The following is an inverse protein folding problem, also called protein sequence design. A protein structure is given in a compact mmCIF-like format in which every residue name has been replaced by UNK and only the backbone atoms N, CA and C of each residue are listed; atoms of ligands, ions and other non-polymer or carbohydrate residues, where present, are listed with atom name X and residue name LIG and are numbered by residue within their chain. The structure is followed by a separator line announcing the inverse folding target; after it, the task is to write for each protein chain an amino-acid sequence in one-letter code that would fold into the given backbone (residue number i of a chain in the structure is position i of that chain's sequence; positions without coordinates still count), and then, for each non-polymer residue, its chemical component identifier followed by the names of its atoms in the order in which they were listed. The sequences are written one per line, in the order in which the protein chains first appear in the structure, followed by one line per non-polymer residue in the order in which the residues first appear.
data_IF_524614011605
#
_entry.id   IF_524614011605
#
_cell.length_a   1.000
_cell.length_b   1.000
_cell.length_c   1.000
_cell.angle_alpha   90.00
_cell.angle_beta   90.00
_cell.angle_gamma   90.00
#
_symmetry.space_group_name_H-M   'P 1'
#
loop_
_entity.id
_entity.type
_entity.pdbx_description
1 polymer ?
#
# COMPACT_ATOMS: atom_id res chain seq x y z
N UNK A 1 65.31 16.94 -30.23
CA UNK A 1 64.83 16.88 -28.45
C UNK A 1 63.13 16.38 -28.39
N UNK A 2 63.09 15.43 -28.90
CA UNK A 2 61.68 14.53 -28.84
C UNK A 2 61.14 14.34 -27.13
N UNK A 3 59.85 14.91 -26.87
CA UNK A 3 59.34 14.56 -25.89
C UNK A 3 58.40 13.31 -25.76
N UNK A 4 59.36 12.81 -25.13
CA UNK A 4 58.17 11.31 -25.50
C UNK A 4 56.95 11.58 -23.95
N UNK A 5 55.56 11.66 -24.70
CA UNK A 5 54.10 11.75 -23.90
C UNK A 5 54.03 9.99 -23.40
N UNK A 6 53.95 10.17 -21.78
CA UNK A 6 53.42 8.87 -21.82
C UNK A 6 52.27 8.57 -21.13
N UNK A 7 51.51 7.87 -22.02
CA UNK A 7 49.57 7.77 -21.75
C UNK A 7 49.49 6.79 -20.86
N UNK A 8 49.17 7.50 -19.54
CA UNK A 8 49.02 6.99 -18.61
C UNK A 8 47.55 5.32 -18.47
N UNK A 9 47.40 4.61 -18.80
CA UNK A 9 46.33 3.73 -19.23
C UNK A 9 45.84 3.88 -18.09
N UNK A 10 44.63 4.32 -17.36
CA UNK A 10 43.85 4.19 -16.37
C UNK A 10 42.71 2.60 -16.55
N UNK A 11 43.38 1.79 -15.60
CA UNK A 11 42.75 0.54 -15.00
C UNK A 11 41.19 0.85 -15.07
N UNK A 12 40.61 0.46 -15.60
CA UNK A 12 39.05 0.43 -15.26
C UNK A 12 38.63 -0.49 -14.54
N UNK A 13 37.82 -0.06 -13.02
CA UNK A 13 37.56 -0.85 -12.03
C UNK A 13 36.75 -2.35 -12.63
N UNK A 14 37.69 -3.33 -11.68
CA UNK A 14 37.32 -4.82 -12.05
C UNK A 14 36.31 -4.77 -11.90
N UNK A 15 35.32 -5.24 -13.00
CA UNK A 15 33.96 -5.90 -12.83
C UNK A 15 33.35 -6.88 -11.91
N UNK A 16 32.32 -5.88 -11.57
CA UNK A 16 31.43 -7.03 -10.93
C UNK A 16 31.07 -8.20 -11.50
N UNK A 17 31.02 -9.87 -10.51
CA UNK A 17 31.31 -10.80 -11.31
C UNK A 17 29.60 -11.28 -12.05
N UNK A 18 30.09 -11.76 -13.33
CA UNK A 18 29.36 -12.17 -14.51
C UNK A 18 28.22 -13.05 -13.77
N UNK A 19 26.79 -12.54 -14.04
CA UNK A 19 25.71 -13.00 -13.59
C UNK A 19 25.56 -14.33 -14.83
N UNK A 20 26.03 -15.16 -14.05
CA UNK A 20 25.05 -16.06 -15.39
C UNK A 20 24.07 -16.22 -16.00
N UNK A 21 23.83 -16.58 -17.45
CA UNK A 21 23.03 -15.99 -18.35
C UNK A 21 21.57 -16.82 -17.74
N UNK A 22 21.71 -18.18 -17.60
CA UNK A 22 20.56 -18.45 -16.89
C UNK A 22 19.97 -18.39 -16.04
N UNK A 23 20.50 -17.20 -15.00
CA UNK A 23 20.53 -16.41 -13.82
C UNK A 23 19.66 -15.10 -14.48
N UNK A 24 20.44 -14.49 -15.58
CA UNK A 24 20.08 -13.40 -15.98
C UNK A 24 18.37 -14.03 -16.78
N UNK A 25 18.44 -14.42 -17.35
CA UNK A 25 17.07 -15.23 -17.93
C UNK A 25 15.79 -15.92 -17.17
N UNK A 26 15.88 -16.02 -15.78
CA UNK A 26 15.52 -16.39 -14.78
C UNK A 26 14.76 -15.04 -14.05
N UNK A 27 15.82 -14.00 -13.46
CA UNK A 27 15.52 -12.69 -13.22
C UNK A 27 14.60 -12.04 -14.53
N UNK A 28 14.96 -11.82 -15.65
CA UNK A 28 14.12 -11.40 -16.55
C UNK A 28 12.60 -11.90 -16.91
N UNK A 29 12.20 -13.01 -17.34
CA UNK A 29 10.83 -13.67 -16.46
C UNK A 29 9.81 -13.45 -15.68
N UNK A 30 10.70 -13.46 -14.53
CA UNK A 30 10.20 -13.09 -13.03
C UNK A 30 9.26 -11.51 -13.10
N UNK A 31 10.68 -10.73 -13.48
CA UNK A 31 10.64 -9.20 -13.08
C UNK A 31 9.35 -8.93 -14.52
N UNK A 32 9.18 -9.50 -15.70
CA UNK A 32 8.33 -9.68 -16.55
C UNK A 32 6.70 -10.23 -16.01
N UNK A 33 6.38 -11.25 -15.34
CA UNK A 33 5.30 -11.97 -14.58
C UNK A 33 5.11 -10.71 -13.78
N UNK A 34 5.81 -10.39 -12.81
CA UNK A 34 5.47 -9.10 -12.07
C UNK A 34 4.78 -7.91 -12.74
N UNK A 35 5.49 -7.68 -13.33
CA UNK A 35 4.85 -6.40 -14.23
C UNK A 35 3.46 -6.50 -14.79
N UNK A 36 3.43 -7.31 -15.25
CA UNK A 36 2.30 -8.22 -15.85
C UNK A 36 1.49 -7.96 -15.20
N UNK A 37 1.31 -9.14 -13.79
CA UNK A 37 0.58 -8.90 -12.71
C UNK A 37 0.39 -7.52 -12.05
N UNK A 38 1.26 -6.64 -11.48
CA UNK A 38 0.65 -5.16 -11.27
C UNK A 38 0.49 -4.29 -11.92
N UNK A 39 0.43 -4.74 -13.78
CA UNK A 39 -0.74 -3.86 -14.05
C UNK A 39 -2.05 -4.34 -14.39
N UNK A 40 -2.38 -5.76 -14.53
CA UNK A 40 -3.72 -6.27 -14.31
C UNK A 40 -4.38 -5.73 -13.03
N UNK A 41 -3.33 -5.98 -11.99
CA UNK A 41 -3.89 -5.35 -10.38
C UNK A 41 -4.25 -4.05 -10.48
N UNK A 42 -3.25 -3.01 -10.64
CA UNK A 42 -3.18 -1.21 -10.55
C UNK A 42 -3.99 -0.55 -11.96
N UNK A 43 -4.16 -0.73 -12.79
CA UNK A 43 -4.27 -0.31 -14.19
C UNK A 43 -6.14 -0.92 -14.74
N UNK A 44 -6.11 -2.56 -14.95
CA UNK A 44 -7.22 -3.14 -14.92
C UNK A 44 -7.84 -3.72 -14.46
N UNK A 45 -7.79 -2.74 -12.61
CA UNK A 45 -8.74 -3.31 -11.67
C UNK A 45 -9.11 -4.81 -12.04
N UNK A 46 -8.16 -5.95 -12.80
CA UNK A 46 -8.51 -6.87 -12.68
C UNK A 46 -7.62 -8.29 -12.40
N UNK A 47 -7.07 -8.33 -11.31
CA UNK A 47 -6.08 -8.99 -10.72
C UNK A 47 -5.81 -10.40 -11.22
N UNK A 48 -5.31 -11.61 -11.82
CA UNK A 48 -4.98 -12.81 -12.35
C UNK A 48 -4.16 -13.95 -11.41
N UNK A 49 -3.81 -12.90 -9.91
CA UNK A 49 -3.12 -14.24 -9.35
C UNK A 49 -3.64 -13.28 -8.06
N UNK A 50 -3.85 -14.14 -6.90
CA UNK A 50 -4.28 -13.50 -5.40
C UNK A 50 -2.74 -12.89 -5.23
N UNK A 51 -2.87 -12.16 -3.70
CA UNK A 51 -2.34 -11.30 -3.54
C UNK A 51 -1.37 -11.95 -2.96
N UNK A 52 -1.27 -13.45 -2.25
CA UNK A 52 -0.36 -14.38 -1.43
C UNK A 52 0.74 -15.10 -2.38
N UNK A 53 -0.06 -15.10 -3.80
CA UNK A 53 0.79 -15.27 -5.15
C UNK A 53 2.07 -14.77 -5.62
N UNK A 54 1.23 -13.25 -5.77
CA UNK A 54 2.17 -12.29 -5.64
C UNK A 54 3.05 -11.61 -4.73
N UNK A 55 2.92 -11.43 -3.55
CA UNK A 55 3.61 -11.80 -2.60
C UNK A 55 5.05 -13.12 -2.44
N UNK A 56 4.77 -13.91 -3.01
CA UNK A 56 5.50 -15.25 -3.54
C UNK A 56 6.48 -14.71 -4.25
N UNK A 57 5.98 -14.49 -5.88
CA UNK A 57 6.63 -13.94 -6.66
C UNK A 57 7.70 -12.77 -6.28
N UNK A 58 7.32 -11.66 -5.99
CA UNK A 58 7.93 -10.52 -5.49
C UNK A 58 9.03 -10.82 -4.09
N UNK A 59 9.08 -12.15 -3.03
CA UNK A 59 9.60 -12.92 -2.12
C UNK A 59 10.80 -13.48 -3.62
N UNK A 60 10.56 -14.42 -4.32
CA UNK A 60 11.33 -14.90 -5.14
C UNK A 60 12.68 -14.16 -5.99
N UNK A 61 12.10 -13.10 -6.57
CA UNK A 61 12.82 -11.84 -7.30
C UNK A 61 13.30 -11.32 -5.93
N UNK A 62 13.18 -10.87 -5.08
CA UNK A 62 14.12 -10.46 -3.71
C UNK A 62 15.44 -11.34 -3.31
N UNK A 63 14.98 -12.50 -3.24
CA UNK A 63 15.97 -13.90 -2.95
C UNK A 63 17.47 -13.84 -4.16
N UNK A 64 16.39 -13.54 -5.50
CA UNK A 64 17.87 -14.00 -6.44
C UNK A 64 18.34 -12.57 -6.65
N UNK A 65 18.04 -11.55 -6.54
CA UNK A 65 18.85 -10.05 -6.17
C UNK A 65 19.31 -10.19 -5.08
N UNK A 66 19.81 -10.35 -3.88
CA UNK A 66 20.21 -10.67 -2.97
C UNK A 66 21.45 -11.60 -3.14
N UNK A 67 20.90 -12.79 -3.84
CA UNK A 67 22.08 -13.43 -4.74
C UNK A 67 23.01 -13.00 -5.63
N UNK A 68 22.21 -11.77 -6.20
CA UNK A 68 23.36 -11.20 -6.95
C UNK A 68 22.83 -9.84 -7.03
N UNK A 69 23.20 -9.41 -6.64
CA UNK A 69 23.30 -8.21 -6.14
C UNK A 69 23.27 -6.99 -7.55
N UNK A 70 24.18 -7.49 -8.51
CA UNK A 70 24.33 -6.08 -9.58
C UNK A 70 22.46 -6.77 -10.80
N UNK A 71 21.49 -7.25 -10.47
CA UNK A 71 20.21 -7.62 -10.83
C UNK A 71 19.30 -6.44 -10.72
N UNK A 72 19.66 -6.06 -9.34
CA UNK A 72 18.76 -4.99 -8.23
C UNK A 72 19.15 -3.65 -9.26
N UNK A 73 18.48 -3.97 -10.38
CA UNK A 73 18.38 -2.22 -10.66
C UNK A 73 17.57 -1.60 -10.27
N UNK A 74 17.54 0.22 -10.64
CA UNK A 74 16.13 1.02 -10.67
C UNK A 74 14.95 0.53 -10.66
N UNK A 75 14.48 -0.18 -12.24
CA UNK A 75 13.61 -0.64 -13.04
C UNK A 75 13.20 -1.76 -12.64
N UNK A 76 14.09 -2.38 -11.22
CA UNK A 76 13.24 -3.69 -10.60
C UNK A 76 12.26 -3.38 -10.29
N UNK A 77 11.02 -4.23 -10.19
CA UNK A 77 9.60 -4.55 -9.77
C UNK A 77 10.13 -4.21 -8.02
N UNK A 78 10.92 -4.85 -7.94
CA UNK A 78 11.40 -4.76 -6.36
C UNK A 78 11.63 -3.59 -5.63
N UNK A 79 12.31 -2.74 -6.52
CA UNK A 79 12.60 -1.21 -6.30
C UNK A 79 11.52 -0.37 -6.59
N UNK A 80 9.99 -0.77 -7.15
CA UNK A 80 9.25 0.19 -7.48
C UNK A 80 7.98 -0.08 -6.88
N UNK A 81 7.31 1.22 -6.35
CA UNK A 81 6.31 0.90 -5.64
C UNK A 81 4.81 0.90 -7.10
N UNK A 82 4.31 0.25 -7.07
CA UNK A 82 2.69 0.48 -7.97
C UNK A 82 3.20 0.06 -9.40
N UNK A 83 2.32 0.35 -10.03
CA UNK A 83 2.27 0.66 -11.88
C UNK A 83 2.19 1.96 -12.00
N UNK A 84 2.53 2.08 -13.52
CA UNK A 84 2.63 4.10 -13.82
C UNK A 84 0.98 3.65 -14.71
N UNK A 85 0.37 4.71 -14.10
CA UNK A 85 -1.22 4.63 -14.82
C UNK A 85 -0.75 5.39 -16.14
N UNK A 86 -1.83 4.48 -16.87
CA UNK A 86 -1.78 4.47 -18.09
C UNK A 86 -3.62 4.63 -18.33
N UNK A 87 -3.99 5.06 -17.27
CA UNK A 87 -5.61 5.49 -17.99
C UNK A 87 -5.54 7.11 -18.22
N UNK A 88 -6.08 6.89 -19.69
CA UNK A 88 -6.06 8.37 -19.98
C UNK A 88 -7.91 9.23 -19.62
N UNK A 89 -8.11 8.60 -18.91
CA UNK A 89 -9.57 9.15 -18.20
C UNK A 89 -8.99 10.18 -17.09
N UNK A 90 -8.32 9.78 -16.54
CA UNK A 90 -8.20 10.70 -15.10
C UNK A 90 -6.27 11.84 -15.25
N UNK A 91 -6.47 12.81 -14.96
CA UNK A 91 -5.15 13.60 -14.86
C UNK A 91 -4.25 13.18 -14.33
N UNK A 92 -3.14 12.82 -14.65
CA UNK A 92 -1.58 12.49 -13.90
C UNK A 92 -1.26 13.34 -13.13
N UNK A 93 -0.89 13.51 -11.84
CA UNK A 93 -0.86 14.60 -11.30
C UNK A 93 0.20 14.18 -9.83
N UNK A 94 1.38 14.70 -9.76
CA UNK A 94 2.72 14.37 -8.59
C UNK A 94 2.46 14.60 -7.48
N UNK A 95 3.01 13.87 -6.35
CA UNK A 95 2.39 13.88 -5.02
C UNK A 95 3.40 15.08 -4.61
N UNK A 96 3.03 15.43 -3.52
CA UNK A 96 3.94 16.92 -2.96
C UNK A 96 5.25 15.85 -2.41
N UNK A 97 4.48 14.52 -1.80
CA UNK A 97 6.10 13.22 -0.94
C UNK A 97 5.16 12.42 -1.84
N UNK A 98 6.26 11.27 -2.02
CA UNK A 98 5.98 9.74 -2.33
C UNK A 98 5.28 9.24 -1.42
N UNK A 99 4.51 8.62 -2.16
CA UNK A 99 3.64 7.89 -1.13
C UNK A 99 4.63 6.43 -1.72
N UNK A 100 5.10 5.69 -0.18
CA UNK A 100 5.71 4.69 -0.29
C UNK A 100 5.08 3.54 -0.03
N UNK A 101 5.55 2.23 -0.54
CA UNK A 101 5.01 0.88 0.02
C UNK A 101 5.27 0.70 1.68
N UNK A 102 5.08 -0.85 2.31
CA UNK A 102 5.56 -1.32 3.00
C UNK A 102 6.18 -2.75 2.72
N UNK A 103 7.28 -2.71 3.56
CA UNK A 103 7.62 -4.13 3.55
C UNK A 103 7.13 -4.79 4.18
N UNK A 104 6.82 -6.55 3.99
CA UNK A 104 6.44 -6.89 4.43
C UNK A 104 7.08 -8.13 5.22
N UNK A 105 6.15 -8.78 6.28
CA UNK A 105 6.80 -10.27 7.21
C UNK A 105 5.49 -10.82 7.39
N UNK A 106 5.83 -12.02 7.14
CA UNK A 106 4.98 -12.94 7.40
C UNK A 106 5.20 -14.09 8.04
N UNK A 107 5.71 -13.93 9.24
CA UNK A 107 6.28 -14.70 10.38
C UNK A 107 6.71 -13.90 11.71
N UNK A 108 6.15 -14.77 12.80
CA UNK A 108 6.91 -13.71 14.08
C UNK A 108 8.13 -13.44 13.89
N UNK A 109 9.33 -14.44 13.68
CA UNK A 109 10.82 -14.83 13.68
C UNK A 109 10.86 -13.37 12.06
N UNK A 110 10.19 -13.33 11.15
CA UNK A 110 10.68 -11.92 10.42
C UNK A 110 9.95 -10.82 10.83
N UNK A 111 9.17 -10.73 11.87
CA UNK A 111 8.79 -9.45 12.67
C UNK A 111 9.57 -9.03 13.87
N UNK A 112 10.03 -9.92 14.53
CA UNK A 112 11.03 -10.38 15.48
C UNK A 112 12.36 -9.55 14.54
N UNK A 113 13.12 -10.02 13.60
CA UNK A 113 14.01 -9.56 13.00
C UNK A 113 13.85 -8.04 12.94
N UNK A 114 12.62 -7.86 12.07
CA UNK A 114 12.75 -6.20 11.92
C UNK A 114 12.58 -5.17 13.21
N UNK A 115 11.66 -5.64 14.32
CA UNK A 115 12.21 -4.83 15.27
C UNK A 115 13.62 -4.93 16.17
N UNK A 116 14.29 -6.39 15.95
CA UNK A 116 16.07 -5.99 16.15
C UNK A 116 16.52 -4.45 15.41
N UNK A 117 16.05 -4.77 13.96
CA UNK A 117 16.63 -3.55 13.33
C UNK A 117 16.43 -2.58 13.71
N UNK A 118 15.15 -1.96 13.96
CA UNK A 118 14.53 -0.79 15.01
C UNK A 118 15.00 -0.19 16.04
N UNK A 119 15.47 -1.65 16.55
CA UNK A 119 16.33 -1.18 17.99
C UNK A 119 17.79 -0.81 17.99
N UNK A 120 18.50 -1.55 16.75
CA UNK A 120 19.72 -1.00 16.23
C UNK A 120 19.93 0.35 15.65
N UNK A 121 18.61 0.59 14.76
CA UNK A 121 18.67 2.21 14.13
C UNK A 121 17.85 3.58 15.22
N UNK A 122 17.57 2.67 16.27
CA UNK A 122 16.62 3.81 17.55
C UNK A 122 18.42 3.80 18.44
N UNK A 123 19.63 3.33 17.75
CA UNK A 123 20.65 3.37 19.22
C UNK A 123 21.11 2.60 20.22
N UNK A 124 20.45 0.89 19.32
CA UNK A 124 20.86 0.02 20.83
C UNK A 124 20.01 0.22 21.96
N UNK A 125 20.68 -0.73 22.86
CA UNK A 125 20.15 -0.57 24.62
C UNK A 125 20.84 0.89 25.00
N UNK A 126 19.97 1.16 25.27
CA UNK A 126 19.70 2.90 26.34
C UNK A 126 20.10 4.07 24.87
N UNK A 127 19.26 3.83 23.58
CA UNK A 127 19.08 4.38 22.69
C UNK A 127 18.41 5.82 22.87
N UNK A 128 17.26 5.83 21.84
CA UNK A 128 16.26 6.62 21.88
C UNK A 128 14.99 5.91 22.29
N UNK A 129 14.09 5.96 23.31
CA UNK A 129 12.76 5.38 23.69
C UNK A 129 11.89 5.46 22.49
N UNK A 130 11.18 4.75 22.40
CA UNK A 130 10.21 4.21 20.91
C UNK A 130 8.95 3.08 21.48
N UNK A 131 8.01 3.20 20.68
CA UNK A 131 6.98 2.41 20.76
C UNK A 131 6.63 1.88 19.57
N UNK A 132 5.59 0.89 19.70
CA UNK A 132 5.12 0.37 18.54
C UNK A 132 3.43 0.59 18.30
N UNK A 133 3.34 1.05 16.84
CA UNK A 133 1.89 1.60 16.88
C UNK A 133 1.42 0.58 16.38
N UNK A 134 0.48 -0.24 16.43
CA UNK A 134 -0.30 -1.44 15.54
C UNK A 134 -1.70 -0.52 15.16
N UNK A 135 -1.82 -1.02 14.07
CA UNK A 135 -3.22 -1.03 13.19
C UNK A 135 -3.48 -1.73 12.11
N UNK A 136 -4.66 -1.73 11.82
CA UNK A 136 -5.11 -2.56 10.96
C UNK A 136 -5.15 -2.55 9.51
N UNK A 137 -4.65 -3.50 8.74
CA UNK A 137 -4.03 -3.32 7.37
C UNK A 137 -5.44 -3.69 6.80
N UNK A 138 -6.32 -2.48 6.65
CA UNK A 138 -7.17 -2.28 5.46
C UNK A 138 -6.83 -2.61 3.77
N UNK A 139 -7.77 -3.56 3.54
CA UNK A 139 -7.80 -3.98 2.03
C UNK A 139 -8.59 -3.43 1.01
N UNK A 140 -7.78 -1.97 0.43
CA UNK A 140 -8.73 -1.01 -0.21
C UNK A 140 -8.09 -0.43 -0.71
N UNK A 141 -8.06 0.82 -1.76
CA UNK A 141 -7.38 1.49 -2.71
C UNK A 141 -7.06 2.94 -1.62
N UNK A 142 -5.36 2.72 -1.85
CA UNK A 142 -4.36 4.26 -1.13
C UNK A 142 -4.95 5.38 -2.38
N UNK A 143 -5.07 6.15 -1.70
CA UNK A 143 -5.68 7.68 -1.62
C UNK A 143 -4.60 8.88 -0.39
N UNK A 144 -4.78 9.50 -1.67
CA UNK A 144 -3.75 10.95 -0.66
C UNK A 144 -4.14 12.20 -0.92
N UNK A 145 -5.03 12.53 0.19
CA UNK A 145 -5.90 13.89 0.57
C UNK A 145 -4.72 14.96 0.37
N UNK A 146 -5.00 16.27 -0.23
CA UNK A 146 -4.39 17.44 -0.20
C UNK A 146 -5.21 18.54 0.47
N UNK A 147 -4.72 19.08 1.25
CA UNK A 147 -5.76 20.31 2.29
C UNK A 147 -4.57 21.56 2.21
N UNK A 148 -5.09 22.03 1.74
CA UNK A 148 -4.71 23.87 1.51
C UNK A 148 -5.65 24.71 2.43
N UNK A 149 -5.29 25.34 3.52
CA UNK A 149 -5.95 26.17 4.58
C UNK A 149 -7.02 25.71 5.10
N UNK A 150 -6.79 24.40 5.44
CA UNK A 150 -8.07 23.65 5.85
C UNK A 150 -8.82 22.97 4.60
N UNK A 151 -9.13 23.35 3.70
CA UNK A 151 -9.86 23.14 2.40
C UNK A 151 -9.32 21.76 1.36
N UNK A 152 -10.49 21.06 1.20
CA UNK A 152 -10.03 20.08 0.37
C UNK A 152 -9.44 20.51 -1.01
N UNK A 153 -8.34 20.69 -1.83
CA UNK A 153 -8.11 21.09 -3.20
C UNK A 153 -7.73 19.74 -4.48
N UNK A 154 -7.48 18.14 -3.20
CA UNK A 154 -6.79 17.74 -4.53
C UNK A 154 -7.09 16.30 -3.53
N UNK A 155 -7.24 15.23 -4.73
CA UNK A 155 -7.40 13.83 -3.58
C UNK A 155 -6.69 12.89 -5.20
N UNK A 156 -5.55 12.23 -4.67
CA UNK A 156 -5.05 11.75 -5.58
C UNK A 156 -4.80 9.81 -5.40
N UNK A 157 -5.01 9.05 -6.36
CA UNK A 157 -4.52 7.47 -5.79
C UNK A 157 -3.02 7.63 -6.19
N UNK A 158 -2.78 6.53 -5.17
CA UNK A 158 -1.30 6.41 -4.97
C UNK A 158 -0.58 6.03 -6.59
N UNK A 159 -0.97 5.71 -7.39
CA UNK A 159 -0.25 5.19 -8.80
C UNK A 159 1.02 4.59 -8.81
N UNK A 160 2.28 4.98 -8.84
CA UNK A 160 3.56 4.88 -8.94
C UNK A 160 4.42 4.94 -7.71
N UNK A 161 3.37 5.87 -6.72
CA UNK A 161 3.92 6.42 -5.76
C UNK A 161 4.42 8.02 -5.75
N UNK A 162 4.95 7.85 -7.03
CA UNK A 162 4.87 9.53 -7.48
C UNK A 162 4.43 9.99 -8.53
N UNK A 163 3.66 9.41 -9.24
CA UNK A 163 2.32 10.36 -9.81
C UNK A 163 0.97 9.54 -9.67
N UNK A 164 -0.06 9.98 -9.06
CA UNK A 164 -1.52 9.29 -9.06
C UNK A 164 -2.00 9.98 -9.96
N UNK A 165 -3.69 9.60 -10.09
CA UNK A 165 -4.81 10.03 -10.74
C UNK A 165 -5.52 10.83 -10.05
N UNK A 166 -5.70 12.16 -10.81
CA UNK A 166 -6.97 13.23 -9.78
C UNK A 166 -8.25 12.58 -9.96
N UNK A 167 -8.62 12.19 -8.82
CA UNK A 167 -9.77 11.39 -8.17
C UNK A 167 -10.74 12.82 -7.57
N UNK A 168 -10.11 13.45 -7.65
CA UNK A 168 -10.98 14.74 -6.97
C UNK A 168 -12.42 15.06 -6.35
N UNK A 169 -12.58 14.88 -7.83
CA UNK A 169 -14.50 14.78 -8.19
C UNK A 169 -14.97 13.37 -7.13
N UNK A 170 -14.48 12.66 -7.58
CA UNK A 170 -14.85 11.08 -7.16
C UNK A 170 -14.93 11.23 -5.53
N UNK A 171 -13.70 11.28 -5.25
CA UNK A 171 -13.46 11.71 -3.32
C UNK A 171 -14.22 12.74 -2.82
N UNK A 172 -15.14 13.83 -3.11
CA UNK A 172 -15.47 14.42 -2.47
C UNK A 172 -17.01 14.18 -2.74
N UNK A 173 -17.59 13.22 -2.82
CA UNK A 173 -18.40 12.06 -2.83
C UNK A 173 -18.85 11.34 -1.76
N UNK A 174 -17.60 10.91 -1.58
CA UNK A 174 -17.74 9.81 -0.46
C UNK A 174 -17.75 10.45 0.82
N UNK A 175 -19.02 10.09 1.65
CA UNK A 175 -19.25 10.18 2.95
C UNK A 175 -18.30 10.25 3.99
N UNK A 176 -18.28 11.12 5.06
CA UNK A 176 -17.20 11.04 6.03
C UNK A 176 -15.72 11.56 5.48
N UNK A 177 -15.32 12.20 4.13
CA UNK A 177 -14.50 13.06 3.96
C UNK A 177 -14.98 14.05 3.97
N UNK A 178 -14.33 15.37 5.24
CA UNK A 178 -14.61 16.67 5.07
C UNK A 178 -13.91 17.38 3.78
N UNK A 179 -14.66 18.26 2.86
CA UNK A 179 -14.54 18.75 2.69
C UNK A 179 -13.62 20.58 2.87
N UNK A 180 -13.63 20.40 4.47
CA UNK A 180 -13.31 21.29 5.33
C UNK A 180 -12.52 20.81 6.42
N UNK A 181 -11.62 21.06 6.51
CA UNK A 181 -10.98 20.29 7.90
C UNK A 181 -11.76 21.18 9.34
N UNK A 182 -12.49 20.82 10.60
CA UNK A 182 -12.48 21.91 11.91
C UNK A 182 -11.52 21.75 12.67
N UNK A 183 -10.92 23.20 12.69
CA UNK A 183 -9.91 23.66 13.38
C UNK A 183 -10.64 23.46 15.06
N UNK A 184 -9.34 22.87 16.02
CA UNK A 184 -9.47 23.21 17.43
C UNK A 184 -8.66 23.80 18.18
N UNK A 185 -8.56 24.06 19.62
CA UNK A 185 -8.04 25.12 20.25
C UNK A 185 -6.53 24.01 20.28
N UNK A 186 -6.75 23.08 20.12
CA UNK A 186 -5.37 21.97 20.38
C UNK A 186 -4.65 21.50 19.01
N UNK A 187 -5.65 21.77 18.01
CA UNK A 187 -5.34 21.10 16.72
C UNK A 187 -5.90 22.25 15.63
N UNK A 188 -5.23 23.57 15.66
CA UNK A 188 -5.45 24.41 14.21
C UNK A 188 -4.73 24.18 12.99
N UNK A 189 -5.48 24.55 12.08
CA UNK A 189 -5.92 23.63 10.36
C UNK A 189 -4.41 24.08 10.09
N UNK A 190 -3.76 23.40 9.59
CA UNK A 190 -2.33 23.79 8.85
C UNK A 190 -2.21 24.60 7.66
N UNK A 191 -1.54 25.39 7.54
CA UNK A 191 -1.11 25.72 5.92
C UNK A 191 -1.50 24.79 4.79
N UNK A 192 -0.54 23.70 4.80
CA UNK A 192 -0.85 22.58 3.66
C UNK A 192 -0.45 21.27 4.55
N UNK A 193 -1.52 20.57 4.44
CA UNK A 193 -1.11 18.78 4.85
C UNK A 193 -1.53 18.37 3.59
N UNK A 194 -1.01 16.53 3.54
CA UNK A 194 -1.28 15.63 2.68
C UNK A 194 -1.74 14.59 3.87
N UNK A 195 -2.86 14.22 3.85
CA UNK A 195 -3.33 12.87 4.44
C UNK A 195 -3.76 11.70 3.36
N UNK A 196 -3.37 10.90 4.16
CA UNK A 196 -3.04 9.53 3.40
C UNK A 196 -4.22 8.33 4.25
N UNK A 197 -4.62 7.61 3.42
CA UNK A 197 -5.71 6.74 4.04
C UNK A 197 -5.80 5.80 2.47
N UNK A 198 -6.98 4.73 3.16
CA UNK A 198 -7.39 3.84 2.28
C UNK A 198 -8.89 3.80 2.03
N UNK A 199 -9.40 4.08 0.48
CA UNK A 199 -11.12 3.83 0.66
C UNK A 199 -11.30 2.63 0.70
N UNK A 200 -12.19 2.17 0.78
CA UNK A 200 -12.36 0.52 1.34
C UNK A 200 -13.97 0.12 0.42
N UNK A 201 -14.79 -0.51 0.40
CA UNK A 201 -16.18 -0.98 0.06
C UNK A 201 -16.28 -2.00 1.70
N UNK A 202 -17.48 -1.57 2.38
CA UNK A 202 -17.92 -2.52 3.24
C UNK A 202 -18.21 -3.62 3.29
N UNK A 203 -18.19 -4.61 3.98
CA UNK A 203 -18.41 -6.20 3.34
C UNK A 203 -19.70 -6.34 3.29
N UNK A 204 -20.70 -6.18 4.00
CA UNK A 204 -21.81 -6.21 4.23
C UNK A 204 -22.48 -5.60 2.62
N UNK A 205 -22.39 -4.46 2.41
CA UNK A 205 -22.77 -4.08 1.33
C UNK A 205 -22.14 -3.96 -0.25
N UNK A 206 -21.01 -4.71 -0.04
CA UNK A 206 -19.94 -5.41 -1.22
C UNK A 206 -21.20 -6.59 -1.64
N UNK A 207 -21.48 -7.79 -0.44
CA UNK A 207 -22.20 -8.40 -1.26
C UNK A 207 -23.35 -8.07 -1.44
N UNK A 208 -24.18 -7.51 -1.03
CA UNK A 208 -25.40 -6.33 -1.62
C UNK A 208 -24.73 -5.89 -2.99
N UNK A 209 -24.20 -5.50 -3.50
CA UNK A 209 -24.07 -4.95 -4.60
C UNK A 209 -23.84 -5.88 -5.43
N UNK A 210 -22.75 -7.10 -5.00
CA UNK A 210 -22.48 -8.21 -6.09
C UNK A 210 -24.05 -8.96 -6.12
N UNK A 211 -24.94 -9.16 -5.49
CA UNK A 211 -26.15 -9.88 -5.87
C UNK A 211 -27.01 -9.02 -6.64
N UNK A 212 -27.10 -8.32 -6.08
CA UNK A 212 -28.06 -6.49 -7.38
C UNK A 212 -27.03 -6.58 -9.27
N UNK A 213 -25.76 -6.71 -9.20
CA UNK A 213 -25.25 -6.97 -10.24
C UNK A 213 -25.47 -8.29 -10.85
N UNK A 214 -25.16 -9.32 -10.44
CA UNK A 214 -25.70 -10.69 -10.79
C UNK A 214 -27.65 -10.49 -11.45
N UNK A 215 -28.20 -10.10 -10.54
CA UNK A 215 -29.51 -10.02 -11.23
C UNK A 215 -29.66 -8.71 -12.19
N UNK A 216 -29.10 -8.20 -12.25
CA UNK A 216 -28.81 -7.09 -13.54
C UNK A 216 -28.58 -7.52 -14.77
N UNK A 217 -28.08 -9.68 -14.17
CA UNK A 217 -26.93 -9.81 -15.93
C UNK A 217 -25.67 -9.60 -15.84
N UNK A 218 -24.90 -8.79 -14.91
CA UNK A 218 -23.76 -7.94 -14.96
C UNK A 218 -22.88 -8.98 -14.30
N UNK A 219 -21.27 -8.61 -14.75
CA UNK A 219 -19.95 -9.58 -14.23
C UNK A 219 -20.04 -9.31 -12.45
N UNK A 220 -20.38 -9.85 -11.17
CA UNK A 220 -19.85 -9.36 -10.01
C UNK A 220 -18.40 -8.88 -9.74
N UNK A 221 -18.15 -8.43 -8.77
CA UNK A 221 -16.44 -7.71 -8.24
C UNK A 221 -16.00 -8.92 -7.70
N UNK A 222 -14.61 -9.21 -8.29
CA UNK A 222 -13.70 -9.85 -7.26
C UNK A 222 -14.14 -10.00 -5.81
N UNK A 223 -13.53 -8.91 -5.38
CA UNK A 223 -13.47 -8.75 -3.90
C UNK A 223 -13.86 -7.59 -3.61
N UNK A 224 -13.82 -6.83 -2.25
CA UNK A 224 -14.76 -5.34 -1.60
C UNK A 224 -13.31 -4.10 -2.49
N UNK A 225 -11.94 -4.89 -2.24
CA UNK A 225 -10.99 -4.24 -2.64
C UNK A 225 -11.33 -3.47 -4.39
N UNK A 226 -11.25 -4.40 -5.37
CA UNK A 226 -11.74 -4.05 -6.86
C UNK A 226 -13.00 -3.77 -6.82
N UNK A 227 -14.13 -3.37 -6.04
CA UNK A 227 -15.54 -2.83 -6.13
C UNK A 227 -14.99 -1.76 -5.75
N UNK A 228 -14.36 -1.31 -4.77
CA UNK A 228 -13.61 -0.32 -4.18
C UNK A 228 -12.98 0.49 -5.28
N UNK A 229 -12.29 0.08 -5.78
CA UNK A 229 -11.18 0.51 -6.99
C UNK A 229 -11.78 1.10 -8.37
N UNK A 230 -13.14 0.13 -8.61
CA UNK A 230 -13.84 0.42 -9.78
C UNK A 230 -14.97 1.69 -9.64
N UNK A 231 -15.19 1.60 -8.66
CA UNK A 231 -16.13 2.38 -7.98
C UNK A 231 -15.85 4.07 -7.85
N UNK A 232 -14.46 3.92 -6.94
CA UNK A 232 -14.04 4.93 -7.00
C UNK A 232 -13.58 5.58 -8.59
N UNK A 233 -12.58 5.03 -9.23
CA UNK A 233 -12.42 5.49 -10.71
C UNK A 233 -13.20 5.45 -11.72
N UNK A 234 -14.49 6.02 -11.48
CA UNK A 234 -15.71 6.26 -12.00
C UNK A 234 -15.61 7.29 -12.71
N UNK A 235 -15.77 7.59 -14.35
CA UNK A 235 -15.88 8.90 -15.04
C UNK A 235 -16.95 9.90 -14.74
N UNK A 236 -18.04 9.46 -14.47
CA UNK A 236 -18.96 10.39 -13.84
C UNK A 236 -19.65 10.12 -11.95
N UNK A 237 -18.40 11.00 -11.03
CA UNK A 237 -19.05 10.99 -10.05
C UNK A 237 -20.04 10.87 -9.19
N UNK A 238 -21.07 11.03 -10.09
CA UNK A 238 -22.29 10.37 -9.43
C UNK A 238 -22.66 8.80 -8.88
N UNK A 239 -21.67 7.86 -10.53
CA UNK A 239 -21.49 6.50 -9.80
C UNK A 239 -20.70 6.38 -8.58
N UNK A 240 -19.85 7.25 -8.65
CA UNK A 240 -19.30 6.66 -7.30
C UNK A 240 -20.22 7.73 -5.87
N UNK A 241 -20.83 8.41 -6.07
CA UNK A 241 -22.24 9.11 -5.28
C UNK A 241 -22.91 8.08 -4.44
N UNK A 242 -23.14 6.99 -5.64
CA UNK A 242 -23.98 5.94 -5.60
C UNK A 242 -23.71 5.15 -4.79
N UNK A 243 -22.25 4.68 -4.67
CA UNK A 243 -21.35 3.57 -3.43
C UNK A 243 -21.62 3.71 -2.08
N UNK A 244 -21.48 3.02 -1.75
CA UNK A 244 -21.40 2.95 0.01
C UNK A 244 -19.66 2.94 0.42
N UNK A 245 -18.90 3.72 -0.37
CA UNK A 245 -17.78 4.12 -0.50
C UNK A 245 -17.00 4.48 1.60
N UNK A 246 -16.24 4.39 1.81
CA UNK A 246 -15.68 5.25 3.10
C UNK A 246 -14.02 4.76 2.93
N UNK A 247 -13.63 5.39 3.97
CA UNK A 247 -11.99 5.68 3.85
C UNK A 247 -11.57 5.75 5.46
N UNK A 248 -10.37 5.02 5.97
CA UNK A 248 -9.60 5.20 7.15
C UNK A 248 -8.61 6.15 6.86
N UNK A 249 -8.26 7.05 7.57
CA UNK A 249 -6.89 7.71 7.39
C UNK A 249 -5.57 6.94 8.21
N UNK A 250 -4.63 6.84 7.76
CA UNK A 250 -3.39 6.31 8.46
C UNK A 250 -2.31 7.00 8.38
N UNK A 251 -1.92 7.93 7.82
CA UNK A 251 -0.94 8.71 7.89
C UNK A 251 -0.75 10.09 7.40
N UNK A 252 0.42 10.54 7.31
CA UNK A 252 0.63 11.89 7.17
C UNK A 252 1.54 12.08 5.81
N UNK A 253 1.61 12.84 4.61
CA UNK A 253 3.20 13.18 3.89
C UNK A 253 3.11 14.70 3.89
N UNK A 254 3.32 15.54 2.45
CA UNK A 254 4.09 16.91 2.84
C UNK A 254 3.19 17.60 3.83
N UNK A 255 3.84 18.72 4.81
CA UNK A 255 2.63 19.52 5.55
C UNK A 255 3.27 20.68 6.08
N UNK A 256 2.75 21.80 6.11
CA UNK A 256 3.53 23.38 6.37
C UNK A 256 2.05 23.70 7.33
N UNK A 257 3.41 24.17 8.78
CA UNK A 257 2.31 24.82 9.70
C UNK A 257 2.04 23.77 10.68
N UNK A 258 2.52 22.33 10.53
CA UNK A 258 1.84 21.94 11.26
C UNK A 258 3.17 20.69 11.77
N UNK A 259 3.34 20.23 13.12
CA UNK A 259 4.08 19.04 13.17
C UNK A 259 3.66 18.07 14.41
N UNK A 260 3.81 16.71 14.60
CA UNK A 260 3.64 15.90 15.66
C UNK A 260 4.96 14.88 16.27
N UNK A 261 5.03 14.71 17.17
CA UNK A 261 6.26 14.12 18.15
C UNK A 261 5.90 12.57 17.57
N UNK A 262 4.49 12.03 17.68
CA UNK A 262 3.72 10.96 17.74
C UNK A 262 3.25 10.38 16.32
N UNK A 263 3.04 9.13 15.82
CA UNK A 263 1.80 8.99 15.18
C UNK A 263 0.87 9.06 15.66
N UNK A 264 0.97 8.31 16.65
CA UNK A 264 -0.53 8.46 17.56
C UNK A 264 -0.91 9.72 17.82
N UNK A 265 -0.47 10.90 18.15
CA UNK A 265 -0.93 11.97 18.04
C UNK A 265 -1.24 12.37 16.69
N UNK A 266 -0.62 12.18 15.52
CA UNK A 266 -1.08 12.67 14.30
C UNK A 266 -2.99 12.15 14.20
N UNK A 267 -3.13 10.65 14.61
CA UNK A 267 -4.26 10.00 14.70
C UNK A 267 -5.30 11.07 15.27
N UNK A 268 -4.75 11.59 16.27
CA UNK A 268 -5.33 12.23 17.06
C UNK A 268 -5.94 13.58 17.05
N UNK A 269 -4.61 13.85 16.08
CA UNK A 269 -5.54 15.53 15.35
C UNK A 269 -6.22 15.20 14.10
N UNK A 270 -6.03 14.37 13.23
CA UNK A 270 -6.81 13.82 12.31
C UNK A 270 -8.37 13.89 12.71
N UNK A 271 -8.42 13.19 13.49
CA UNK A 271 -9.74 12.75 14.22
C UNK A 271 -10.63 14.40 14.45
N UNK A 272 -9.80 15.15 15.34
CA UNK A 272 -10.18 16.21 15.89
C UNK A 272 -10.32 17.02 14.68
N UNK A 273 -9.93 16.82 13.45
CA UNK A 273 -9.97 17.67 12.18
C UNK A 273 -11.67 17.12 11.50
N UNK A 274 -12.16 16.53 12.05
CA UNK A 274 -12.97 15.77 11.07
C UNK A 274 -12.64 14.38 10.60
N UNK A 275 -11.21 14.00 10.45
CA UNK A 275 -11.21 13.00 9.35
C UNK A 275 -11.68 11.57 10.17
N UNK A 276 -11.85 10.79 9.02
CA UNK A 276 -12.14 8.96 9.91
C UNK A 276 -10.88 8.67 10.00
N UNK A 277 -10.79 8.06 11.50
CA UNK A 277 -9.94 7.11 11.82
C UNK A 277 -10.09 6.20 12.20
N UNK A 278 -9.41 5.09 12.58
CA UNK A 278 -9.84 3.94 12.69
C UNK A 278 -9.72 3.82 14.37
N UNK A 279 -10.70 3.06 15.15
CA UNK A 279 -10.79 3.30 16.49
C UNK A 279 -9.80 1.50 16.63
N UNK A 280 -9.65 0.98 15.79
CA UNK A 280 -8.68 -0.29 15.81
C UNK A 280 -7.28 0.04 16.18
N UNK A 281 -6.90 1.52 16.29
CA UNK A 281 -5.26 1.74 16.72
C UNK A 281 -5.03 1.00 18.33
N UNK A 282 -3.57 0.76 18.39
CA UNK A 282 -3.06 0.35 19.42
C UNK A 282 -1.71 0.71 19.64
N UNK A 283 -0.98 1.63 20.69
CA UNK A 283 0.03 2.08 20.84
C UNK A 283 0.59 0.76 22.55
N UNK A 284 1.97 0.48 21.87
CA UNK A 284 2.81 -1.21 22.48
C UNK A 284 4.09 -0.62 22.48
N UNK A 285 4.17 -1.54 23.88
CA UNK A 285 5.91 -1.17 24.60
C UNK A 285 6.37 -2.31 23.64
N UNK A 286 6.01 -3.42 23.63
CA UNK A 286 6.47 -4.77 23.41
C UNK A 286 6.19 -5.27 22.22
N UNK A 287 7.43 -5.99 21.30
CA UNK A 287 6.98 -7.01 20.28
C UNK A 287 6.23 -7.90 20.67
N UNK A 288 6.11 -8.40 21.89
CA UNK A 288 5.30 -9.61 22.33
C UNK A 288 3.62 -9.27 21.83
N UNK A 289 3.54 -7.94 23.20
CA UNK A 289 1.67 -7.04 22.73
C UNK A 289 1.79 -6.89 21.21
N UNK A 290 2.87 -6.56 20.87
CA UNK A 290 2.28 -6.45 18.83
C UNK A 290 2.17 -7.49 18.38
N UNK A 291 2.63 -8.88 18.27
CA UNK A 291 2.20 -10.21 18.41
C UNK A 291 0.78 -10.85 18.72
N UNK A 292 0.53 -10.23 19.83
CA UNK A 292 -0.83 -10.22 20.98
C UNK A 292 -2.07 -9.61 20.27
N UNK A 293 -1.55 -8.56 19.50
CA UNK A 293 -2.23 -7.48 19.06
C UNK A 293 -2.67 -8.25 17.09
N UNK A 294 -1.66 -9.13 16.45
CA UNK A 294 -1.65 -9.08 15.05
C UNK A 294 -2.59 -10.80 15.74
N UNK A 295 -2.36 -11.60 17.03
CA UNK A 295 -3.00 -12.90 16.41
C UNK A 295 -4.61 -12.53 16.73
N UNK A 296 -4.66 -11.58 17.65
CA UNK A 296 -6.35 -11.19 17.70
C UNK A 296 -7.11 -11.03 16.66
N UNK A 297 -6.32 -9.91 15.99
CA UNK A 297 -7.17 -9.49 14.64
C UNK A 297 -7.43 -11.14 13.73
N UNK A 298 -6.09 -11.28 13.26
CA UNK A 298 -5.72 -13.05 12.81
C UNK A 298 -6.93 -13.79 13.18
N UNK A 299 -7.49 -14.31 14.36
CA UNK A 299 -9.00 -14.97 14.40
C UNK A 299 -10.23 -14.11 14.45
N UNK A 300 -9.94 -12.67 14.93
CA UNK A 300 -10.80 -11.62 14.26
C UNK A 300 -11.51 -10.82 12.68
N UNK A 301 -10.81 -11.68 12.02
CA UNK A 301 -10.82 -10.97 10.70
C UNK A 301 -12.33 -10.22 10.29
N UNK A 302 -13.33 -10.99 10.38
CA UNK A 302 -14.14 -10.52 10.09
C UNK A 302 -15.25 -9.96 11.04
N UNK A 303 -14.44 -9.11 12.10
CA UNK A 303 -15.24 -8.59 13.41
C UNK A 303 -15.03 -7.04 13.01
N UNK A 304 -14.64 -6.96 11.87
CA UNK A 304 -14.54 -5.44 11.23
C UNK A 304 -15.52 -4.95 10.04
N UNK A 305 -15.81 -4.02 9.50
CA UNK A 305 -16.74 -3.76 8.23
C UNK A 305 -16.19 -3.48 6.86
N UNK A 306 -14.78 -3.67 7.28
CA UNK A 306 -13.83 -4.01 6.01
C UNK A 306 -13.11 -5.04 5.88
N UNK A 307 -12.49 -5.57 4.65
CA UNK A 307 -11.43 -6.40 4.72
C UNK A 307 -10.18 -6.00 5.34
N UNK A 308 -9.53 -7.03 5.86
CA UNK A 308 -7.96 -6.62 6.07
C UNK A 308 -7.02 -8.01 5.63
N UNK A 309 -5.90 -7.42 5.20
CA UNK A 309 -4.63 -8.72 4.76
C UNK A 309 -3.58 -8.74 5.64
N UNK A 310 -3.88 -7.86 6.76
CA UNK A 310 -3.14 -8.44 7.89
C UNK A 310 -2.89 -6.62 8.89
N UNK A 311 -1.95 -6.68 9.64
CA UNK A 311 -1.45 -5.73 11.02
C UNK A 311 -0.45 -4.73 10.30
N UNK A 312 -0.36 -3.24 10.10
CA UNK A 312 0.92 -2.25 9.90
C UNK A 312 1.35 -1.75 11.50
N UNK A 313 2.61 -2.06 11.97
CA UNK A 313 3.25 -2.02 12.36
C UNK A 313 3.81 -0.51 12.34
N UNK A 314 4.13 -0.02 12.96
CA UNK A 314 5.01 1.66 13.01
C UNK A 314 6.08 1.90 13.84
N UNK A 315 6.67 2.09 13.69
CA UNK A 315 7.43 3.16 15.33
C UNK A 315 6.52 4.36 15.27
N UNK A 316 6.24 4.46 16.86
CA UNK A 316 5.60 5.69 17.04
C UNK A 316 6.17 6.73 17.06
N UNK A 317 7.08 7.18 17.29
CA UNK A 317 8.28 8.42 17.89
C UNK A 317 8.21 8.82 16.25
N UNK A 318 8.20 9.99 16.38
CA UNK A 318 8.33 10.63 14.39
C UNK A 318 9.77 10.77 14.78
N UNK A 319 10.80 11.43 16.02
CA UNK A 319 12.35 11.27 15.96
C UNK A 319 13.09 10.26 15.68
N UNK A 320 12.03 9.33 16.05
CA UNK A 320 12.94 7.54 15.22
C UNK A 320 12.76 7.53 13.70
N UNK A 321 11.43 7.84 13.55
CA UNK A 321 11.12 7.16 12.20
C UNK A 321 12.09 8.09 11.28
N UNK A 322 12.19 9.49 11.93
CA UNK A 322 13.00 10.59 10.58
C UNK A 322 14.61 9.75 10.47
N UNK A 323 15.06 8.94 12.34
CA UNK A 323 16.82 8.51 12.32
C UNK A 323 16.45 7.78 11.34
N UNK A 324 15.49 6.60 11.39
CA UNK A 324 15.94 5.34 10.41
C UNK A 324 15.42 5.53 9.08
N UNK A 325 14.93 6.88 8.47
CA UNK A 325 14.45 6.94 7.01
C UNK A 325 13.37 6.08 6.16
N UNK A 326 14.19 5.78 4.95
CA UNK A 326 13.24 4.84 4.36
C UNK A 326 14.29 4.76 2.72
N UNK A 327 13.91 3.65 2.19
CA UNK A 327 14.46 2.73 1.20
C UNK A 327 13.87 3.74 -0.07
N UNK A 328 14.36 3.02 -1.19
CA UNK A 328 13.37 3.71 -2.73
C UNK A 328 11.97 3.10 -2.70
N UNK A 329 11.83 2.21 -1.81
CA UNK A 329 9.87 1.86 -1.77
C UNK A 329 9.70 1.44 -0.70
N UNK A 330 10.09 1.81 0.53
CA UNK A 330 9.51 1.44 1.77
C UNK A 330 10.05 2.39 3.09
N UNK A 331 9.19 2.74 3.57
CA UNK A 331 10.29 3.36 5.27
C UNK A 331 10.40 2.33 6.03
N UNK A 332 11.64 2.23 7.02
CA UNK A 332 12.35 1.58 7.66
C UNK A 332 11.30 1.13 8.89
N UNK A 333 11.07 2.16 9.33
CA UNK A 333 10.49 2.34 10.52
C UNK A 333 8.67 1.46 10.50
N UNK A 334 8.11 1.11 10.06
CA UNK A 334 7.22 0.33 9.07
C UNK A 334 7.06 -0.94 8.60
N UNK A 335 6.40 -1.91 8.86
CA UNK A 335 6.22 -3.48 8.41
C UNK A 335 4.80 -3.38 8.18
N UNK A 336 4.06 -4.35 7.45
CA UNK A 336 2.78 -5.01 6.84
C UNK A 336 3.33 -5.97 7.84
N UNK A 337 2.47 -6.95 8.86
CA UNK A 337 2.27 -8.26 9.11
C UNK A 337 1.00 -8.97 7.94
N UNK A 338 1.01 -9.53 7.16
CA UNK A 338 0.80 -10.20 6.16
C UNK A 338 -0.15 -11.53 6.82
N UNK A 339 -1.29 -11.82 6.87
CA UNK A 339 -1.78 -13.23 6.91
C UNK A 339 -2.13 -14.00 6.17
N UNK A 340 -1.66 -15.03 6.40
CA UNK A 340 -2.24 -16.32 5.44
C UNK A 340 -3.31 -16.06 4.35
N UNK A 341 -3.32 -15.92 3.27
CA UNK A 341 -4.61 -16.27 1.88
C UNK A 341 -5.99 -17.05 3.31
N UNK A 342 -6.89 -17.00 2.76
CA UNK A 342 -8.24 -17.47 3.19
C UNK A 342 -8.22 -18.87 2.10
N UNK A 343 -8.23 -19.57 2.52
CA UNK A 343 -8.88 -21.06 1.62
C UNK A 343 -10.22 -20.90 1.82
N UNK A 344 -10.97 -20.76 0.18
CA UNK A 344 -12.14 -20.98 0.46
C UNK A 344 -12.31 -22.17 -0.92
N UNK A 345 -12.99 -23.64 0.04
CA UNK A 345 -13.28 -24.38 -0.55
C UNK A 345 -14.29 -24.70 -1.39
N UNK A 346 -14.03 -24.14 -2.98
CA UNK A 346 -15.75 -24.28 -3.64
C UNK A 346 -15.62 -25.56 -4.21
N UNK A 347 -16.56 -26.35 -3.53
CA UNK A 347 -17.58 -27.49 -4.00
C UNK A 347 -18.11 -27.34 -5.62
N UNK A 348 -17.32 -27.67 -6.72
CA UNK A 348 -17.51 -27.44 -7.82
C UNK A 348 -18.99 -28.71 -8.18
N UNK A 349 -19.90 -27.74 -8.00
CA UNK A 349 -21.07 -28.57 -8.63
C UNK A 349 -21.21 -29.17 -10.06
N UNK A 350 -21.43 -30.51 -9.90
CA UNK A 350 -21.51 -31.01 -12.16
C UNK A 350 -21.82 -30.03 -12.69
N UNK A 351 -20.84 -29.69 -14.10
CA UNK A 351 -22.02 -28.81 -14.94
C UNK A 351 -22.88 -29.43 -15.87
N UNK A 352 -24.15 -29.27 -15.74
CA UNK A 352 -24.89 -29.90 -16.59
C UNK A 352 -24.08 -29.73 -18.13
N UNK A 353 -23.63 -30.68 -18.86
CA UNK A 353 -23.44 -30.88 -20.50
C UNK A 353 -25.11 -31.06 -20.57
N UNK A 354 -25.34 -29.83 -20.99
CA UNK A 354 -26.94 -29.87 -21.97
C UNK A 354 -26.20 -30.87 -23.15
N UNK A 355 -27.00 -31.87 -23.77
CA UNK A 355 -26.83 -32.53 -24.63
C UNK A 355 -27.82 -31.64 -26.05
N UNK A 356 -27.20 -31.22 -26.74
CA UNK A 356 -27.87 -31.04 -27.87
C UNK A 356 -28.25 -32.40 -28.61
N UNK A 357 -29.37 -32.33 -28.49
CA UNK A 357 -30.41 -33.28 -29.44
C UNK A 357 -30.64 -33.48 -31.51
N UNK A 358 -29.75 -34.17 -32.08
CA UNK A 358 -29.35 -34.07 -33.25
C UNK A 358 -30.95 -33.44 -34.11
N UNK A 359 -31.52 -32.67 -34.34
CA UNK A 359 -32.13 -32.57 -35.54
C UNK A 359 -32.23 -33.24 -36.79
N UNK A 360 -33.15 -34.24 -36.90
CA UNK A 360 -33.62 -35.12 -37.97
C UNK A 360 -34.38 -34.25 -38.97
#
# INVERSE_FOLDING_TARGET
MRQDDAVSSSEAPAGAPDVPSEVRHAWTELAETIRAHQFAYHVQDSPTVSDGEYDALIRDLTALEESHPSLRTPDSPTQQVGAPSFSTEFQAVDHLERMLSLDNAFSPEELAAWAARVERDAGGPGGAAYRFLCELKVDGLAINLLYERGRLTRALTRGDGRTGEDVTHNVRTIRGIPAVLTPTAQAPVPELVEVRGEVFFPVEQFEELNASLVEAGRAPFANPRNAAAGSLRQKDPRVTASRPLRMLVHGLGARRGFDVARQSEAYAVLHDWGLPTSPHVRVVDTVAEVQAFIDHFGEHRHSVEHEIDGVVVKVDEVAVQRSMGSTSRAPRWAIAYKYPPEEVNTVFGPSRSGSVAPVG
#
